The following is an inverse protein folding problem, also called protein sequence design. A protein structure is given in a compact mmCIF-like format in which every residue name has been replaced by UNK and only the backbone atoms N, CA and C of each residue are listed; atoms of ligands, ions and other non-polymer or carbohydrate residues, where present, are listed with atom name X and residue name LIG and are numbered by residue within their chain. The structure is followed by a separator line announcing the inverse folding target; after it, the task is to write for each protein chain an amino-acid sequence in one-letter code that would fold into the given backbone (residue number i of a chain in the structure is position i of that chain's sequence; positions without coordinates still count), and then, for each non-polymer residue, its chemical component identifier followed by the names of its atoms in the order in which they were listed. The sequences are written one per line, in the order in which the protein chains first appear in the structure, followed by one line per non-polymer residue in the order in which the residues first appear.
data_IF_399365017019
#
_entry.id   IF_399365017019
#
_cell.length_a   1.000
_cell.length_b   1.000
_cell.length_c   1.000
_cell.angle_alpha   90.00
_cell.angle_beta   90.00
_cell.angle_gamma   90.00
#
_symmetry.space_group_name_H-M   'P 1'
#
loop_
_entity.id
_entity.type
_entity.pdbx_description
1 polymer ?
#
# COMPACT_ATOMS: atom_id res chain seq x y z
N UNK A 1 3.39 14.25 8.31
CA UNK A 1 2.45 13.22 7.17
C UNK A 1 1.34 14.05 6.49
N UNK A 2 1.45 13.73 5.35
CA UNK A 2 -0.06 14.61 4.47
C UNK A 2 -1.29 14.43 4.77
N UNK A 3 -1.99 15.22 4.53
CA UNK A 3 -3.50 14.68 4.68
C UNK A 3 -3.69 13.58 4.09
N UNK A 4 -4.55 13.07 4.34
CA UNK A 4 -5.29 11.24 4.08
C UNK A 4 -5.31 11.58 2.52
N UNK A 5 -6.26 12.28 1.78
CA UNK A 5 -6.38 12.71 0.87
C UNK A 5 -5.64 12.64 -0.54
N UNK A 6 -4.28 13.30 0.48
CA UNK A 6 -3.28 12.72 -0.80
C UNK A 6 -3.07 11.54 -1.43
N UNK A 7 -3.19 10.76 -0.55
CA UNK A 7 -2.51 9.16 -0.75
C UNK A 7 -3.88 8.21 -1.54
N UNK A 8 -5.00 9.28 -1.89
CA UNK A 8 -6.49 8.38 -2.60
C UNK A 8 -5.85 8.65 -3.82
N UNK A 9 -6.72 7.05 -4.60
CA UNK A 9 -6.16 7.09 -5.76
C UNK A 9 -5.94 5.95 -6.48
N UNK A 10 -6.15 5.28 -7.74
CA UNK A 10 -5.65 4.19 -8.16
C UNK A 10 -4.01 4.51 -8.54
N UNK A 11 -4.05 2.61 -8.10
CA UNK A 11 -2.34 2.67 -8.40
C UNK A 11 -2.11 1.44 -9.17
N UNK A 12 -1.07 1.07 -10.20
CA UNK A 12 -0.48 -0.11 -10.62
C UNK A 12 0.27 -0.03 -10.56
N UNK A 13 1.18 -1.24 -10.49
CA UNK A 13 1.83 -2.47 -10.40
C UNK A 13 1.91 -2.48 -12.08
N UNK A 14 3.44 -3.70 -12.75
CA UNK A 14 2.70 -4.06 -13.90
C UNK A 14 2.99 -5.73 -13.74
N UNK A 15 3.16 -6.44 -12.62
CA UNK A 15 3.03 -7.20 -12.27
C UNK A 15 1.77 -7.95 -10.96
N UNK A 16 1.53 -7.10 -10.15
CA UNK A 16 0.72 -6.83 -9.52
C UNK A 16 -0.71 -6.57 -9.89
N UNK A 17 -0.58 -5.54 -10.77
CA UNK A 17 -1.66 -5.37 -11.09
C UNK A 17 -2.39 -4.10 -10.44
N UNK A 18 -3.76 -3.63 -10.59
CA UNK A 18 -4.14 -2.20 -10.20
C UNK A 18 -4.47 -2.32 -8.53
N UNK A 19 -4.15 -1.59 -7.60
CA UNK A 19 -4.81 -1.39 -6.37
C UNK A 19 -5.25 -0.29 -6.10
N UNK A 20 -6.32 0.10 -5.76
CA UNK A 20 -7.13 1.58 -5.26
C UNK A 20 -6.65 1.49 -3.54
N UNK A 21 -6.04 2.78 -3.13
CA UNK A 21 -6.35 3.19 -2.10
C UNK A 21 -7.43 4.25 -1.70
N UNK A 22 -8.33 4.12 -1.19
CA UNK A 22 -9.53 4.56 -0.80
C UNK A 22 -9.67 4.79 0.82
N UNK A 23 -10.79 6.20 1.19
CA UNK A 23 -10.48 6.47 2.34
C UNK A 23 -12.12 6.06 3.17
N UNK A 24 -12.16 5.57 4.31
CA UNK A 24 -13.16 4.97 5.12
C UNK A 24 -13.35 5.73 6.02
N UNK A 25 -14.35 5.38 7.18
CA UNK A 25 -14.94 6.32 8.10
C UNK A 25 -13.35 6.06 9.68
N UNK A 26 -12.49 4.80 8.96
CA UNK A 26 -10.97 4.31 9.89
C UNK A 26 -9.75 4.62 9.28
N UNK A 27 -9.71 5.46 8.57
CA UNK A 27 -8.47 6.09 7.81
C UNK A 27 -8.52 5.62 6.06
N UNK A 28 -7.11 5.27 5.76
CA UNK A 28 -7.44 4.68 4.23
C UNK A 28 -7.19 2.97 4.24
N UNK A 29 -7.83 2.66 3.63
CA UNK A 29 -7.53 1.43 3.17
C UNK A 29 -6.72 0.83 1.80
N UNK A 30 -6.16 -0.13 1.31
CA UNK A 30 -6.21 -0.83 0.47
C UNK A 30 -6.13 -1.81 -0.22
N UNK A 31 -6.72 -1.81 -1.25
CA UNK A 31 -7.59 -2.75 -2.64
C UNK A 31 -7.33 -3.03 -3.46
N UNK A 32 -6.49 -4.14 -3.48
CA UNK A 32 -6.17 -4.74 -4.98
C UNK A 32 -7.26 -6.07 -5.78
N UNK A 33 -7.09 -5.35 -7.01
CA UNK A 33 -7.97 -5.81 -7.86
C UNK A 33 -7.90 -7.58 -8.32
N UNK A 34 -6.67 -7.64 -8.46
CA UNK A 34 -6.32 -8.60 -8.65
C UNK A 34 -6.37 -10.23 -7.58
N UNK A 35 -5.94 -9.43 -6.76
CA UNK A 35 -5.19 -10.02 -5.34
C UNK A 35 -6.92 -10.04 -4.43
N UNK A 36 -8.04 -10.48 -4.74
CA UNK A 36 -9.44 -9.68 -3.75
C UNK A 36 -9.27 -9.78 -2.88
N UNK A 37 -8.04 -10.88 -1.84
CA UNK A 37 -7.97 -11.15 -0.25
C UNK A 37 -7.07 -10.47 0.43
N UNK A 38 -6.11 -9.24 -0.72
CA UNK A 38 -5.34 -8.71 -0.28
C UNK A 38 -5.42 -7.13 -0.10
N UNK A 39 -6.44 -7.46 1.04
CA UNK A 39 -7.13 -6.04 1.18
C UNK A 39 -6.70 -5.71 3.10
N UNK A 40 -6.49 -4.50 3.33
CA UNK A 40 -6.42 -4.15 4.75
C UNK A 40 -6.37 -2.68 4.53
N UNK A 41 -6.30 -2.46 5.94
CA UNK A 41 -6.26 -0.92 6.51
C UNK A 41 -5.07 -0.76 6.58
N UNK A 42 -4.42 0.52 6.36
CA UNK A 42 -3.41 1.54 5.94
C UNK A 42 -3.43 2.32 7.41
N UNK A 43 -2.43 1.20 8.39
CA UNK A 43 -2.21 2.24 9.51
C UNK A 43 -1.10 3.62 9.38
N UNK A 44 -1.08 4.67 9.88
CA UNK A 44 0.07 5.48 10.13
C UNK A 44 1.75 5.34 10.44
N UNK A 45 2.54 5.22 9.97
CA UNK A 45 3.73 4.70 10.62
C UNK A 45 4.70 5.66 11.09
N UNK A 46 5.42 6.34 9.60
CA UNK A 46 6.16 7.30 9.62
C UNK A 46 6.20 8.29 8.22
N UNK A 47 6.15 9.68 8.39
CA UNK A 47 6.65 10.09 7.30
C UNK A 47 5.14 10.00 6.34
N UNK A 48 5.52 9.50 5.01
CA UNK A 48 4.42 8.79 3.83
C UNK A 48 4.50 7.31 4.03
N UNK A 49 5.11 6.56 5.21
CA UNK A 49 4.82 5.61 5.07
C UNK A 49 3.54 4.97 6.30
N UNK A 50 3.05 3.89 5.82
CA UNK A 50 2.00 3.32 6.24
C UNK A 50 2.61 1.86 6.55
N UNK A 51 1.58 0.94 7.49
CA UNK A 51 1.77 -0.37 7.43
C UNK A 51 0.16 -1.04 7.16
N UNK A 52 0.25 -1.81 5.94
CA UNK A 52 -0.84 -1.94 5.94
C UNK A 52 -1.22 -3.75 6.82
N UNK A 53 -1.98 -3.48 7.54
CA UNK A 53 -2.69 -4.39 8.02
C UNK A 53 -3.84 -5.17 7.66
N UNK A 54 -3.43 -6.84 6.70
CA UNK A 54 -4.07 -7.49 6.00
C UNK A 54 -5.64 -7.69 6.96
N UNK A 55 -6.80 -7.97 5.97
CA UNK A 55 -7.62 -8.32 6.82
C UNK A 55 -7.73 -9.67 6.90
N UNK A 56 -7.37 -10.25 6.26
CA UNK A 56 -6.72 -12.22 6.30
C UNK A 56 -5.63 -12.36 7.19
N UNK A 57 -5.61 -12.49 8.24
CA UNK A 57 -4.53 -12.71 9.43
C UNK A 57 -4.07 -13.90 8.94
N UNK A 58 -4.71 -14.85 8.63
CA UNK A 58 -3.70 -16.11 7.78
C UNK A 58 -2.01 -16.23 7.12
N UNK A 59 -2.21 -15.14 6.67
CA UNK A 59 -1.38 -14.13 5.53
C UNK A 59 -0.23 -13.94 6.76
N UNK A 60 0.02 -13.94 7.95
CA UNK A 60 1.11 -14.22 9.07
C UNK A 60 2.11 -12.92 8.54
N UNK A 61 2.07 -11.98 8.06
CA UNK A 61 2.42 -10.63 7.52
C UNK A 61 2.39 -9.91 7.47
N UNK A 62 2.59 -8.71 7.64
CA UNK A 62 2.05 -6.76 7.51
C UNK A 62 3.24 -6.63 6.44
N UNK A 63 2.74 -5.45 5.64
CA UNK A 63 3.53 -4.86 4.95
C UNK A 63 3.85 -3.48 4.98
N UNK A 64 4.89 -2.91 5.10
CA UNK A 64 5.27 -1.02 4.74
C UNK A 64 4.71 -0.89 3.15
N UNK A 65 3.91 0.22 3.23
CA UNK A 65 3.36 1.30 1.94
C UNK A 65 4.09 2.32 1.99
N UNK A 66 5.16 2.64 1.45
CA UNK A 66 5.59 4.22 1.32
C UNK A 66 5.36 4.75 -0.01
N UNK A 67 4.63 5.99 -0.01
CA UNK A 67 4.07 6.64 -0.92
C UNK A 67 5.63 7.50 -1.18
N UNK A 68 5.76 7.52 -2.43
CA UNK A 68 6.65 8.44 -3.18
C UNK A 68 5.74 9.86 -3.95
N UNK A 69 6.66 11.03 -3.61
CA UNK A 69 6.26 12.07 -4.30
C UNK A 69 7.22 12.97 -5.04
N UNK A 70 6.64 13.68 -6.19
CA UNK A 70 7.67 14.29 -7.14
C UNK A 70 7.82 16.18 -6.02
N UNK A 71 9.09 16.83 -7.32
CA UNK A 71 9.07 17.73 -6.14
C UNK A 71 7.94 19.26 -5.66
N UNK A 72 6.87 18.86 -6.76
CA UNK A 72 5.71 19.83 -6.21
C UNK A 72 4.87 19.13 -5.05
N UNK A 73 5.08 17.47 -4.37
CA UNK A 73 4.25 16.73 -3.29
C UNK A 73 3.68 16.15 -3.73
N UNK A 74 3.19 16.18 -4.95
CA UNK A 74 2.10 15.32 -5.33
C UNK A 74 2.58 13.73 -5.27
N UNK A 75 1.79 12.90 -4.38
CA UNK A 75 2.28 11.33 -4.63
C UNK A 75 1.54 11.13 -6.55
N UNK A 76 3.02 9.93 -6.44
CA UNK A 76 3.31 9.69 -7.77
C UNK A 76 3.33 8.06 -7.68
N UNK A 77 3.27 7.31 -6.51
CA UNK A 77 3.41 5.94 -6.49
C UNK A 77 3.72 5.76 -5.32
N UNK A 78 3.92 4.59 -4.50
CA UNK A 78 4.49 3.87 -3.67
C UNK A 78 5.02 2.16 -3.58
N UNK A 79 6.04 2.32 -2.74
CA UNK A 79 6.89 0.65 -2.50
C UNK A 79 6.31 -0.03 -1.17
N UNK A 80 6.68 -1.31 -1.28
CA UNK A 80 6.50 -2.35 -0.59
C UNK A 80 7.18 -2.95 -0.14
N UNK A 81 7.42 -3.09 1.25
CA UNK A 81 8.30 -3.88 2.09
C UNK A 81 7.34 -4.88 2.58
N UNK A 82 8.14 -6.67 3.08
CA UNK A 82 7.13 -6.73 4.78
C UNK A 82 7.92 -5.95 5.80
N UNK A 83 7.01 -6.24 6.93
CA UNK A 83 7.28 -5.40 8.33
C UNK A 83 8.64 -6.89 9.45
N UNK A 84 8.27 -7.83 8.57
CA UNK A 84 9.10 -9.18 9.28
C UNK A 84 9.98 -9.72 8.35
N UNK A 85 11.01 -9.36 7.99
CA UNK A 85 11.72 -10.28 6.77
C UNK A 85 12.05 -11.76 6.46
N UNK A 86 11.24 -12.42 7.92
CA UNK A 86 11.47 -13.78 8.13
C UNK A 86 10.21 -14.43 7.90
N UNK A 87 9.16 -13.88 7.75
CA UNK A 87 7.50 -14.19 7.69
C UNK A 87 7.74 -15.11 6.00
N UNK A 88 6.68 -15.80 6.36
CA UNK A 88 6.50 -17.40 5.59
C UNK A 88 5.19 -16.22 4.17
N UNK A 89 5.53 -15.56 4.04
CA UNK A 89 4.52 -15.08 2.91
C UNK A 89 5.43 -14.94 1.28
N UNK A 90 4.50 -15.73 0.64
CA UNK A 90 4.60 -15.77 -0.76
C UNK A 90 4.77 -14.39 -1.81
N UNK A 91 4.53 -13.49 -1.14
CA UNK A 91 4.56 -12.45 -2.36
C UNK A 91 5.91 -11.91 -1.83
N UNK A 92 6.57 -11.40 -3.15
CA UNK A 92 8.19 -10.74 -3.30
C UNK A 92 7.85 -9.23 -2.89
N UNK A 93 7.09 -8.63 -1.91
CA UNK A 93 6.60 -7.45 -1.92
C UNK A 93 8.19 -6.37 -2.61
N UNK A 94 9.38 -6.81 -2.10
CA UNK A 94 10.65 -5.95 -2.59
C UNK A 94 10.62 -5.72 -3.72
N UNK A 95 9.76 -6.19 -4.97
CA UNK A 95 10.07 -5.83 -6.12
C UNK A 95 9.13 -5.01 -6.95
N UNK A 96 7.57 -4.60 -5.97
CA UNK A 96 6.86 -3.79 -5.85
C UNK A 96 6.78 -2.29 -6.17
N UNK A 97 6.03 -1.90 -7.59
CA UNK A 97 6.22 -0.08 -7.69
C UNK A 97 5.13 0.17 -8.87
N UNK A 98 4.29 0.60 -7.59
CA UNK A 98 3.22 0.72 -8.21
C UNK A 98 3.38 2.32 -8.22
N UNK A 99 2.90 2.64 -9.37
CA UNK A 99 2.89 4.30 -10.13
C UNK A 99 1.20 4.74 -10.25
N UNK A 100 0.97 5.87 -9.53
CA UNK A 100 -0.23 6.73 -10.06
C UNK A 100 -1.19 6.42 -10.95
N UNK A 101 -2.19 5.86 -11.09
CA UNK A 101 -2.97 6.48 -12.50
C UNK A 101 -3.29 7.47 -12.39
N UNK A 102 -3.32 8.26 -13.74
CA UNK A 102 -3.96 9.50 -14.32
C UNK A 102 -5.30 9.57 -13.37
#
# INVERSE_FOLDING_TARGET
MRPLPAYEGAYRDNWFGRVDIVRTGKGLRFLSHKSVNLKGDLVPFDGDTFIVCWDNRGFGADAYVRFRSDFAGQITGFDMRLVDPDADFSFDFHDLDFTRLP
#
